data_IF_927957620127
#
_entry.id   IF_927957620127
#
_cell.length_a   1.000
_cell.length_b   1.000
_cell.length_c   1.000
_cell.angle_alpha   90.00
_cell.angle_beta   90.00
_cell.angle_gamma   90.00
#
_symmetry.space_group_name_H-M   'P 1'
#
loop_
_entity.id
_entity.type
_entity.pdbx_description
1 polymer ?
#
# COMPACT_ATOMS: atom_id res chain seq x y z
N UNK A 1 10.78 13.47 -5.50
CA UNK A 1 9.40 12.85 -5.09
C UNK A 1 10.18 11.78 -4.29
N UNK A 2 9.60 11.92 -2.41
CA UNK A 2 10.13 10.50 -2.36
C UNK A 2 9.65 9.29 -2.39
N UNK A 3 9.76 7.81 -1.93
CA UNK A 3 8.95 6.66 -2.60
C UNK A 3 7.55 6.67 -1.68
N UNK A 4 7.82 7.52 -0.45
CA UNK A 4 6.57 7.40 0.38
C UNK A 4 5.59 8.42 -0.89
N UNK A 5 6.18 9.25 -1.37
CA UNK A 5 5.13 10.03 -2.23
C UNK A 5 4.46 9.34 -3.54
N UNK A 6 5.52 8.59 -3.95
CA UNK A 6 5.11 7.31 -4.99
C UNK A 6 4.13 6.52 -4.74
N UNK A 7 3.75 5.84 -3.32
CA UNK A 7 2.88 5.07 -2.62
C UNK A 7 1.48 6.10 -2.45
N UNK A 8 1.94 6.90 -2.01
CA UNK A 8 0.39 7.87 -2.34
C UNK A 8 0.03 8.14 -3.83
N UNK A 9 0.76 8.29 -4.88
CA UNK A 9 0.32 8.48 -5.99
C UNK A 9 -0.37 7.59 -6.37
N UNK A 10 0.06 6.13 -6.03
CA UNK A 10 -0.46 5.14 -6.65
C UNK A 10 -1.89 5.08 -6.20
N UNK A 11 -1.98 5.45 -4.58
CA UNK A 11 -3.44 5.16 -3.88
C UNK A 11 -4.28 6.07 -4.74
N UNK A 12 -3.82 7.24 -4.74
CA UNK A 12 -4.53 8.57 -5.26
C UNK A 12 -5.37 8.15 -7.00
N UNK A 13 -4.34 7.56 -7.78
CA UNK A 13 -4.63 6.82 -8.54
C UNK A 13 -5.75 6.01 -8.93
N UNK A 14 -6.01 5.11 -7.86
CA UNK A 14 -6.53 4.16 -7.51
C UNK A 14 -8.48 4.69 -6.87
N UNK A 15 -7.85 5.71 -6.01
CA UNK A 15 -9.25 6.61 -5.17
C UNK A 15 -8.64 7.62 -5.21
N UNK A 16 -8.94 8.98 -5.88
CA UNK A 16 -8.57 10.12 -5.38
C UNK A 16 -9.46 10.98 -4.32
N UNK A 17 -11.05 10.13 -3.64
CA UNK A 17 -11.80 10.88 -2.92
C UNK A 17 -11.11 10.18 -1.75
N UNK A 18 -10.27 9.74 -0.97
CA UNK A 18 -9.55 9.45 0.16
C UNK A 18 -8.53 9.82 0.67
N UNK A 19 -8.81 10.70 2.03
CA UNK A 19 -7.70 11.26 2.59
C UNK A 19 -6.84 10.60 3.10
N UNK A 20 -5.32 10.06 2.41
CA UNK A 20 -4.63 9.01 2.77
C UNK A 20 -3.71 9.25 3.80
N UNK A 21 -3.69 10.66 4.02
CA UNK A 21 -2.63 11.17 5.17
C UNK A 21 -3.35 11.05 6.19
N UNK A 22 -4.32 10.53 6.51
CA UNK A 22 -5.03 10.92 8.04
C UNK A 22 -6.01 9.57 7.94
N UNK A 23 -6.27 8.69 7.15
CA UNK A 23 -7.02 7.69 7.01
C UNK A 23 -5.68 6.51 8.03
N UNK A 24 -6.69 5.73 8.68
CA UNK A 24 -5.88 4.59 9.59
C UNK A 24 -6.74 3.01 9.20
N UNK A 25 -7.99 3.35 8.82
CA UNK A 25 -8.53 2.04 8.42
C UNK A 25 -9.04 1.83 6.93
N UNK A 26 -8.14 1.80 6.22
CA UNK A 26 -8.59 1.43 4.50
C UNK A 26 -9.13 0.11 4.34
N UNK A 27 -8.69 -0.74 4.92
CA UNK A 27 -9.29 -2.18 4.65
C UNK A 27 -10.38 -2.36 5.83
N UNK A 28 -10.14 -1.72 6.65
CA UNK A 28 -11.19 -2.52 7.64
C UNK A 28 -12.44 -1.59 7.82
N UNK A 29 -12.32 -0.12 7.27
CA UNK A 29 -13.44 0.73 7.15
C UNK A 29 -14.04 0.67 5.92
N UNK A 30 -13.58 -0.09 4.60
CA UNK A 30 -13.98 -1.01 3.52
C UNK A 30 -14.51 0.17 2.40
N UNK A 31 -12.70 1.42 2.61
CA UNK A 31 -12.47 2.77 1.47
C UNK A 31 -11.94 1.85 0.62
N UNK A 32 -11.43 0.47 0.29
CA UNK A 32 -10.90 -0.08 -0.50
C UNK A 32 -11.53 -1.37 -0.78
N UNK A 33 -12.33 -1.57 -2.06
CA UNK A 33 -12.69 -2.84 -2.36
C UNK A 33 -11.33 -4.14 -2.42
N UNK A 34 -11.88 -5.57 -2.77
CA UNK A 34 -10.87 -6.78 -3.19
C UNK A 34 -10.26 -5.82 -4.68
N UNK A 35 -10.97 -5.60 -5.50
CA UNK A 35 -10.60 -5.30 -6.64
C UNK A 35 -9.13 -4.07 -6.86
N UNK A 36 -9.57 -2.87 -6.16
CA UNK A 36 -8.79 -1.91 -5.73
C UNK A 36 -7.36 -2.64 -4.85
N UNK A 37 -7.29 -3.23 -4.41
CA UNK A 37 -6.19 -3.95 -3.06
C UNK A 37 -5.27 -4.31 -4.34
N UNK A 38 -6.19 -5.71 -4.94
CA UNK A 38 -5.29 -6.50 -6.20
C UNK A 38 -4.31 -5.30 -6.88
N UNK A 39 -4.94 -4.32 -7.80
CA UNK A 39 -4.10 -3.90 -8.18
C UNK A 39 -3.36 -2.41 -7.22
N UNK A 40 -3.62 -1.98 -6.36
CA UNK A 40 -2.31 -1.59 -5.41
C UNK A 40 -1.62 -2.39 -5.21
N UNK A 41 -1.44 -3.73 -5.23
CA UNK A 41 -0.39 -4.34 -4.64
C UNK A 41 0.40 -5.16 -5.91
N UNK A 42 -0.43 -4.81 -7.12
CA UNK A 42 0.34 -4.92 -9.05
C UNK A 42 1.48 -3.72 -8.45
N UNK A 43 0.84 -2.23 -8.48
CA UNK A 43 1.47 -1.08 -8.72
C UNK A 43 2.43 -0.67 -7.64
N UNK A 44 2.35 -1.66 -6.46
CA UNK A 44 3.35 -1.32 -5.42
C UNK A 44 4.68 -2.22 -5.95
N UNK A 45 4.03 -3.22 -5.95
CA UNK A 45 5.55 -4.32 -7.04
C UNK A 45 6.26 -3.48 -7.94
N UNK A 46 5.13 -3.49 -9.22
CA UNK A 46 6.26 -2.43 -10.12
C UNK A 46 6.76 -1.56 -9.27
N UNK A 47 6.45 -0.98 -8.90
CA UNK A 47 6.97 0.67 -8.77
C UNK A 47 8.05 0.05 -7.89
N UNK A 48 8.12 -0.39 -6.80
CA UNK A 48 9.39 -0.80 -5.29
C UNK A 48 10.01 -2.01 -6.22
N UNK A 49 9.84 -2.55 -7.21
CA UNK A 49 10.48 -3.55 -7.76
C UNK A 49 10.28 -4.81 -6.38
N UNK A 50 9.27 -4.74 -5.79
CA UNK A 50 9.16 -6.03 -4.96
C UNK A 50 7.96 -7.09 -5.41
N UNK A 51 8.39 -8.34 -4.47
CA UNK A 51 7.30 -9.22 -4.12
C UNK A 51 6.66 -8.87 -2.75
N UNK A 52 5.09 -8.97 -2.78
CA UNK A 52 4.49 -9.41 -1.54
C UNK A 52 3.83 -10.73 -1.26
N UNK A 53 4.89 -11.45 -0.26
CA UNK A 53 4.18 -12.53 -0.24
C UNK A 53 3.40 -13.07 0.45
N UNK A 54 2.14 -13.97 0.68
CA UNK A 54 1.32 -14.01 1.63
C UNK A 54 1.25 -13.71 2.78
N UNK A 55 2.39 -13.80 3.60
CA UNK A 55 2.64 -13.18 5.19
C UNK A 55 2.46 -12.37 5.65
N UNK A 56 2.60 -11.09 3.92
CA UNK A 56 2.43 -9.78 3.94
C UNK A 56 1.03 -9.06 4.21
N UNK A 57 -0.21 -10.18 3.54
CA UNK A 57 -1.14 -9.83 3.09
C UNK A 57 -1.92 -10.06 4.37
N UNK A 58 -2.29 -9.01 5.12
CA UNK A 58 -2.92 -8.96 6.12
C UNK A 58 -3.27 -7.78 6.12
N UNK A 59 -4.52 -7.05 6.69
CA UNK A 59 -5.52 -5.92 6.76
C UNK A 59 -4.52 -4.76 7.47
N UNK A 60 -3.93 -5.28 8.60
CA UNK A 60 -3.15 -4.34 9.40
C UNK A 60 -1.90 -3.54 8.31
N UNK A 61 -1.52 -4.25 7.51
CA UNK A 61 -0.40 -3.70 6.42
C UNK A 61 -0.76 -3.06 5.60
N UNK A 62 -1.66 -2.86 5.18
CA UNK A 62 -2.67 -1.76 4.32
C UNK A 62 -3.74 -0.98 4.70
N UNK A 63 -3.93 -1.16 6.05
CA UNK A 63 -4.76 -0.08 6.83
C UNK A 63 -4.72 1.65 6.47
N UNK A 64 -3.35 1.82 6.58
CA UNK A 64 -2.69 3.66 6.19
C UNK A 64 -1.68 3.22 5.23
N UNK A 65 -1.30 4.73 4.90
CA UNK A 65 -0.46 4.38 4.17
C UNK A 65 1.45 4.33 5.10
N UNK A 66 1.00 4.90 5.95
CA UNK A 66 2.35 4.18 7.45
C UNK A 66 2.71 3.36 7.32
N UNK A 67 1.62 2.36 7.62
CA UNK A 67 1.61 0.70 7.52
C UNK A 67 2.22 -0.54 5.97
N UNK A 68 1.63 0.37 5.03
CA UNK A 68 2.05 -0.13 4.06
C UNK A 68 3.61 -0.11 3.47
N UNK A 69 4.09 1.87 3.91
CA UNK A 69 5.55 2.08 3.83
C UNK A 69 6.10 1.16 4.42
N UNK A 70 5.90 0.79 6.26
CA UNK A 70 6.49 0.67 7.14
C UNK A 70 6.85 -1.37 6.55
N UNK A 71 5.39 -1.67 5.91
CA UNK A 71 5.93 -2.97 4.92
C UNK A 71 6.58 -2.68 3.58
N UNK A 72 6.65 -1.95 2.87
CA UNK A 72 7.50 -1.92 1.97
C UNK A 72 9.15 -1.72 2.45
N UNK A 73 9.16 -1.28 3.07
CA UNK A 73 10.64 -1.48 3.80
C UNK A 73 10.87 -2.62 4.45
N UNK A 74 10.17 -2.67 4.87
CA UNK A 74 10.88 -4.18 5.31
C UNK A 74 10.63 -5.64 4.39
N UNK A 75 9.85 -5.52 3.53
CA UNK A 75 10.39 -6.25 2.21
C UNK A 75 11.54 -6.06 1.48
N UNK A 76 12.01 -4.80 1.29
CA UNK A 76 13.22 -4.35 0.69
C UNK A 76 14.56 -5.04 1.38
N UNK A 77 14.47 -4.94 2.62
CA UNK A 77 15.66 -4.85 3.88
C UNK A 77 15.53 -6.56 3.57
N UNK A 78 14.26 -7.19 3.77
CA UNK A 78 14.67 -8.98 3.18
C UNK A 78 15.69 -9.33 2.26
N UNK A 79 14.70 -8.69 1.01
CA UNK A 79 15.59 -8.70 -0.08
C UNK A 79 17.22 -8.80 -0.61
N UNK A 80 17.74 -7.51 0.56
CA UNK A 80 18.99 -7.79 0.48
C UNK A 80 19.89 -9.19 1.13
#
# INVERSE_FOLDING_TARGET
MTDRDKLIKILMDINPDIDYENETNLIDGKMLDSFSIIQLIGDICDTFDIEISPKWMRNENFNSVEKMWEMIQKIQEEDE
#
